data_IF_957843505771
#
_entry.id   IF_957843505771
#
_cell.length_a   1.000
_cell.length_b   1.000
_cell.length_c   1.000
_cell.angle_alpha   90.00
_cell.angle_beta   90.00
_cell.angle_gamma   90.00
#
_symmetry.space_group_name_H-M   'P 1'
#
loop_
_entity.id
_entity.type
_entity.pdbx_description
1 polymer ?
#
# COMPACT_ATOMS: atom_id res chain seq x y z
N UNK A 1 -5.92 -2.07 12.19
CA UNK A 1 -6.25 -3.76 12.14
C UNK A 1 -5.01 -4.66 12.03
N UNK A 2 -3.73 -4.39 11.34
CA UNK A 2 -2.72 -5.02 11.02
C UNK A 2 -1.84 -5.60 12.59
N UNK A 3 -2.23 -5.18 13.34
CA UNK A 3 -1.31 -5.73 14.70
C UNK A 3 -1.54 -6.85 14.89
N UNK A 4 -0.64 -7.72 15.43
CA UNK A 4 -1.35 -9.27 16.21
C UNK A 4 -1.77 -9.14 17.08
N UNK A 5 -1.44 -8.38 17.81
CA UNK A 5 -2.73 -8.03 19.46
C UNK A 5 -3.72 -7.20 18.99
N UNK A 6 -4.93 -7.85 19.26
CA UNK A 6 -6.22 -7.28 19.03
C UNK A 6 -6.23 -5.77 19.99
N UNK A 7 -6.87 -4.96 19.01
CA UNK A 7 -6.77 -3.36 19.72
C UNK A 7 -5.50 -2.56 20.01
N UNK A 8 -4.52 -3.24 20.06
CA UNK A 8 -2.97 -3.03 20.22
C UNK A 8 -2.14 -1.94 18.80
N UNK A 9 -1.96 -1.35 18.43
CA UNK A 9 -0.79 -1.07 17.19
C UNK A 9 0.26 -0.42 17.49
N UNK A 10 1.48 -0.52 16.75
CA UNK A 10 2.68 0.57 16.42
C UNK A 10 2.47 1.50 16.03
N UNK A 11 3.17 2.36 16.20
CA UNK A 11 3.24 3.80 15.51
C UNK A 11 4.53 4.14 14.85
N UNK A 12 4.37 4.50 14.19
CA UNK A 12 5.84 4.76 12.98
C UNK A 12 5.74 6.77 13.01
N UNK A 13 6.78 7.48 13.64
CA UNK A 13 6.95 8.73 13.54
C UNK A 13 8.29 9.08 12.46
N UNK A 14 7.81 9.56 11.21
CA UNK A 14 8.09 10.50 9.90
C UNK A 14 8.47 11.93 10.42
N UNK A 15 9.28 12.50 10.78
CA UNK A 15 9.70 13.44 11.03
C UNK A 15 9.73 14.65 9.58
N UNK A 16 8.78 15.29 9.09
CA UNK A 16 8.74 15.65 8.05
C UNK A 16 9.02 17.29 8.10
N UNK A 17 9.72 17.64 9.32
CA UNK A 17 10.25 19.29 9.66
C UNK A 17 11.43 19.27 8.42
N UNK A 18 11.97 20.71 8.01
CA UNK A 18 13.10 20.96 7.56
C UNK A 18 14.20 20.99 8.28
N UNK A 19 15.27 20.36 7.87
CA UNK A 19 16.43 19.85 8.79
C UNK A 19 17.10 21.03 8.90
N UNK A 20 18.14 21.20 10.03
CA UNK A 20 18.54 22.45 10.74
C UNK A 20 20.28 22.16 10.44
N UNK A 21 21.00 22.60 10.02
CA UNK A 21 22.48 22.90 9.63
C UNK A 21 22.99 21.31 10.41
N UNK A 22 22.56 21.60 11.99
CA UNK A 22 23.24 20.02 12.45
C UNK A 22 22.62 18.73 12.42
N UNK A 23 21.36 18.60 11.37
CA UNK A 23 21.12 17.36 11.17
C UNK A 23 20.98 17.10 9.49
N UNK A 24 21.78 18.27 8.94
CA UNK A 24 22.16 17.88 7.84
C UNK A 24 23.25 17.28 7.69
N UNK A 25 22.79 15.25 6.96
CA UNK A 25 23.99 14.42 6.42
C UNK A 25 24.56 15.12 5.63
N UNK A 26 25.81 14.66 5.85
CA UNK A 26 26.10 14.86 3.73
C UNK A 26 25.89 13.36 3.11
N UNK A 27 24.74 13.25 2.67
CA UNK A 27 24.36 12.01 1.86
C UNK A 27 24.40 12.58 -0.05
N UNK A 28 25.37 11.78 -0.22
CA UNK A 28 25.46 11.73 -1.73
C UNK A 28 24.33 11.06 -2.51
N UNK A 29 23.21 12.20 -2.42
CA UNK A 29 22.38 12.09 -3.49
C UNK A 29 23.15 11.51 -4.28
N UNK A 30 22.58 10.14 -5.00
CA UNK A 30 23.15 9.67 -6.46
C UNK A 30 22.12 10.31 -7.33
N UNK A 31 23.11 10.56 -8.53
CA UNK A 31 22.76 11.33 -9.54
C UNK A 31 21.13 11.13 -9.82
N UNK A 32 20.22 11.79 -10.09
CA UNK A 32 18.72 12.12 -10.33
C UNK A 32 18.74 11.29 -11.62
N UNK A 33 19.00 9.88 -11.76
CA UNK A 33 18.14 9.20 -13.03
C UNK A 33 16.81 9.45 -13.15
N UNK A 34 16.81 9.16 -14.22
CA UNK A 34 15.37 9.54 -14.98
C UNK A 34 14.62 8.31 -14.68
N UNK A 35 13.49 8.22 -13.41
CA UNK A 35 13.07 7.23 -13.05
C UNK A 35 12.15 6.70 -14.13
N UNK A 36 11.55 7.04 -15.09
CA UNK A 36 10.39 6.87 -15.57
C UNK A 36 11.40 5.77 -16.78
N UNK A 37 12.02 5.04 -16.74
CA UNK A 37 12.74 4.41 -17.69
C UNK A 37 13.48 3.40 -16.61
N UNK A 38 13.14 2.95 -15.64
CA UNK A 38 13.77 2.14 -15.08
C UNK A 38 13.02 0.73 -15.28
N UNK A 39 13.65 -0.31 -15.90
CA UNK A 39 13.26 -1.62 -16.19
C UNK A 39 13.38 -2.33 -14.46
N UNK A 40 12.93 -2.55 -13.80
CA UNK A 40 12.44 -3.17 -12.53
C UNK A 40 13.06 -4.95 -12.48
N UNK A 41 13.81 -4.90 -11.82
CA UNK A 41 13.90 -6.58 -12.06
C UNK A 41 12.57 -7.37 -11.71
N UNK A 42 12.11 -7.75 -12.57
CA UNK A 42 10.50 -8.68 -12.78
C UNK A 42 11.68 -10.39 -12.97
N UNK A 43 11.03 -10.90 -12.20
CA UNK A 43 9.68 -11.97 -12.50
C UNK A 43 8.29 -12.09 -11.35
N UNK A 44 8.24 -10.98 -10.15
CA UNK A 44 7.06 -11.31 -8.97
C UNK A 44 6.09 -10.40 -9.15
N UNK A 45 6.25 -9.36 -9.86
CA UNK A 45 4.99 -8.42 -10.10
C UNK A 45 4.47 -8.26 -10.74
N UNK A 46 3.36 -7.88 -11.06
CA UNK A 46 2.33 -7.57 -12.52
C UNK A 46 2.52 -6.28 -12.63
N UNK A 47 2.59 -5.17 -11.35
CA UNK A 47 2.22 -3.95 -12.07
C UNK A 47 3.70 -3.32 -10.94
N UNK A 48 4.53 -2.48 -11.31
CA UNK A 48 5.11 -1.98 -10.92
C UNK A 48 5.32 -0.17 -11.47
N UNK A 49 4.44 0.80 -10.62
CA UNK A 49 4.17 2.51 -11.13
C UNK A 49 5.22 2.96 -10.13
N UNK A 50 5.99 3.46 -11.31
CA UNK A 50 7.03 5.42 -10.64
C UNK A 50 5.62 5.90 -10.68
N UNK A 51 5.82 6.71 -9.51
CA UNK A 51 5.12 8.06 -9.20
C UNK A 51 6.55 8.76 -8.64
N UNK A 52 5.70 10.52 -8.36
CA UNK A 52 6.51 10.94 -7.53
C UNK A 52 5.80 12.08 -6.84
N UNK A 53 6.49 12.17 -5.73
CA UNK A 53 5.70 13.23 -4.99
C UNK A 53 6.85 14.53 -4.75
N UNK A 54 6.53 15.84 -5.61
CA UNK A 54 7.28 16.59 -5.61
C UNK A 54 8.64 16.02 -6.44
N UNK A 55 10.16 15.89 -4.97
CA UNK A 55 11.18 15.59 -5.87
C UNK A 55 11.47 14.12 -5.23
N UNK A 56 10.15 13.33 -4.57
CA UNK A 56 10.04 11.91 -3.96
C UNK A 56 9.80 11.06 -4.85
N UNK A 57 11.20 10.08 -5.83
CA UNK A 57 10.09 9.14 -6.31
C UNK A 57 10.21 7.93 -4.97
N UNK A 58 8.97 7.39 -5.68
CA UNK A 58 8.35 6.06 -5.13
C UNK A 58 7.90 5.29 -6.08
N UNK A 59 7.84 3.60 -5.62
CA UNK A 59 7.57 2.69 -6.25
C UNK A 59 6.30 2.17 -5.65
N UNK A 60 5.56 1.59 -6.19
CA UNK A 60 4.17 0.47 -6.08
C UNK A 60 4.22 -0.29 -6.61
N UNK A 61 4.00 -1.62 -5.79
CA UNK A 61 4.53 -2.87 -6.16
C UNK A 61 3.17 -3.35 -6.21
N UNK A 62 2.82 -4.15 -7.44
CA UNK A 62 1.43 -5.18 -6.98
C UNK A 62 1.99 -6.23 -7.63
N UNK A 63 2.03 -7.54 -6.49
CA UNK A 63 2.00 -8.64 -6.94
C UNK A 63 1.51 -9.67 -8.28
N UNK A 64 2.08 -10.63 -8.77
CA UNK A 64 1.12 -11.02 -9.58
C UNK A 64 0.02 -12.08 -9.04
N UNK A 65 0.01 -12.21 -8.12
CA UNK A 65 -0.73 -13.14 -7.48
C UNK A 65 -1.57 -12.12 -6.13
N UNK A 66 -2.81 -11.96 -6.58
CA UNK A 66 -2.95 -12.03 -4.50
C UNK A 66 -2.96 -12.97 -3.75
N UNK A 67 -2.33 -12.47 -2.49
CA UNK A 67 -2.50 -13.46 -1.84
C UNK A 67 -0.97 -14.16 -1.83
N UNK A 68 -0.27 -13.95 -1.04
CA UNK A 68 1.21 -15.03 -0.69
C UNK A 68 2.03 -15.08 -1.45
N UNK A 69 3.15 -15.83 -1.17
CA UNK A 69 3.83 -16.32 -2.19
C UNK A 69 5.30 -15.03 -2.93
N UNK A 70 5.13 -14.03 -1.48
CA UNK A 70 6.04 -13.11 -1.92
C UNK A 70 7.55 -13.99 -1.03
N UNK A 71 8.36 -14.20 -1.83
CA UNK A 71 10.02 -14.29 -0.82
C UNK A 71 10.25 -13.18 -0.56
N UNK A 72 9.99 -12.51 0.36
CA UNK A 72 10.35 -11.49 1.07
C UNK A 72 12.11 -10.84 1.19
N UNK A 73 12.88 -11.92 1.23
CA UNK A 73 13.92 -12.08 1.70
C UNK A 73 14.69 -12.08 0.26
N UNK A 74 14.49 -12.84 -0.87
CA UNK A 74 14.80 -12.34 -2.08
C UNK A 74 14.48 -10.75 -2.37
N UNK A 75 13.04 -10.34 -2.16
CA UNK A 75 12.73 -9.10 -2.73
C UNK A 75 13.41 -8.08 -1.88
N UNK A 76 13.88 -8.08 -0.58
CA UNK A 76 14.39 -7.48 -0.05
C UNK A 76 16.33 -7.10 -0.60
N UNK A 77 16.56 -8.36 -0.77
CA UNK A 77 17.99 -8.40 -1.78
C UNK A 77 17.74 -7.75 -3.26
N UNK A 78 17.23 -8.56 -3.97
CA UNK A 78 16.61 -6.99 -5.19
C UNK A 78 16.54 -5.53 -5.24
N UNK A 79 15.64 -5.30 -4.15
CA UNK A 79 15.50 -3.74 -3.83
C UNK A 79 16.53 -2.74 -3.67
N UNK A 80 17.09 -4.08 -2.59
CA UNK A 80 18.67 -3.50 -2.57
C UNK A 80 19.46 -2.95 -3.06
N UNK A 81 19.65 -3.83 -4.22
CA UNK A 81 20.77 -3.56 -5.36
C UNK A 81 20.13 -2.59 -6.15
N UNK A 82 18.60 -2.54 -6.61
CA UNK A 82 17.88 -1.44 -7.22
C UNK A 82 17.87 0.12 -6.29
N UNK A 83 18.07 0.14 -5.38
CA UNK A 83 17.74 1.22 -4.57
C UNK A 83 19.62 1.69 -4.53
N UNK A 84 20.87 0.89 -4.60
CA UNK A 84 22.16 1.62 -4.92
C UNK A 84 22.08 2.36 -6.28
N UNK A 85 21.30 1.47 -7.25
CA UNK A 85 21.21 2.30 -8.51
C UNK A 85 20.61 3.39 -9.22
N UNK A 86 19.07 3.86 -8.19
CA UNK A 86 18.64 4.50 -8.10
C UNK A 86 18.16 5.36 -6.50
N UNK A 87 18.00 6.62 -6.66
CA UNK A 87 17.94 7.63 -5.47
C UNK A 87 16.27 7.43 -5.25
N UNK A 88 15.72 5.83 -4.85
CA UNK A 88 14.36 6.39 -4.42
C UNK A 88 14.78 5.76 -3.07
N UNK A 89 13.07 6.41 -2.53
CA UNK A 89 12.67 6.49 -0.69
C UNK A 89 11.76 6.05 -0.52
N UNK A 90 11.25 5.14 -1.06
CA UNK A 90 9.57 4.60 -1.02
C UNK A 90 9.11 3.52 -1.62
N UNK A 91 9.47 2.01 -1.51
CA UNK A 91 8.64 1.47 -1.87
C UNK A 91 6.81 1.13 -1.25
N UNK A 92 6.14 0.58 -1.95
CA UNK A 92 4.33 0.65 -1.42
C UNK A 92 4.18 -0.71 -2.17
N UNK A 93 4.14 -1.67 -1.13
CA UNK A 93 3.90 -3.19 -1.98
C UNK A 93 1.89 -2.76 -1.52
N UNK A 94 1.01 -3.34 -2.60
CA UNK A 94 -0.18 -3.37 -2.28
C UNK A 94 -0.60 -4.48 -3.06
N UNK A 95 -2.12 -4.92 -2.84
CA UNK A 95 -3.22 -5.29 -3.35
C UNK A 95 -3.09 -5.23 -5.16
N UNK A 96 -3.17 -6.03 -6.32
CA UNK A 96 -2.97 -5.24 -7.44
C UNK A 96 -4.53 -4.27 -7.87
N UNK A 97 -5.73 -4.70 -7.50
CA UNK A 97 -6.40 -3.56 -7.53
C UNK A 97 -6.95 -2.86 -6.33
N UNK A 98 -6.13 -2.09 -5.78
CA UNK A 98 -5.83 -1.20 -5.05
C UNK A 98 -5.58 0.13 -5.99
N UNK A 99 -5.03 0.22 -6.65
CA UNK A 99 -4.60 0.95 -7.75
C UNK A 99 -5.27 1.43 -8.34
N UNK A 100 -6.27 1.07 -8.69
CA UNK A 100 -7.99 1.84 -9.52
C UNK A 100 -8.33 2.81 -8.71
N UNK A 101 -8.08 2.67 -7.52
CA UNK A 101 -8.74 4.06 -6.33
C UNK A 101 -8.16 5.23 -6.07
N UNK A 102 -6.76 5.37 -7.02
CA UNK A 102 -5.89 6.20 -7.00
C UNK A 102 -5.13 6.30 -5.59
N UNK A 103 -4.18 8.14 -5.49
CA UNK A 103 -3.59 7.50 -4.02
C UNK A 103 -4.39 7.89 -2.61
N UNK A 104 -5.89 8.32 -2.79
CA UNK A 104 -6.16 8.03 -1.34
C UNK A 104 -6.58 6.45 -1.07
N UNK A 105 -6.98 5.92 -2.16
CA UNK A 105 -7.10 4.44 -1.51
C UNK A 105 -5.81 3.63 -1.08
N UNK A 106 -4.88 4.27 -1.60
CA UNK A 106 -3.68 2.98 -1.79
C UNK A 106 -2.51 3.74 -0.10
N UNK A 107 -3.42 5.31 -0.14
CA UNK A 107 -2.91 5.71 1.17
C UNK A 107 -3.57 4.48 2.35
N UNK A 108 -4.97 5.03 2.36
CA UNK A 108 -5.74 4.44 3.04
C UNK A 108 -5.55 2.99 3.43
N UNK A 109 -5.16 2.25 1.85
CA UNK A 109 -5.10 0.50 2.46
C UNK A 109 -4.40 0.29 2.77
N UNK A 110 -3.25 0.86 2.41
CA UNK A 110 -1.38 0.69 3.31
C UNK A 110 -1.51 0.89 4.68
N UNK A 111 -1.96 2.26 5.18
CA UNK A 111 -2.05 2.29 6.66
C UNK A 111 -2.97 1.61 7.33
N UNK A 112 -4.30 0.89 6.93
CA UNK A 112 -4.79 0.47 7.43
C UNK A 112 -4.24 -1.14 7.92
N UNK A 113 -3.40 -1.65 6.38
CA UNK A 113 -2.92 -3.18 6.43
C UNK A 113 -1.82 -3.22 6.62
N UNK A 114 -0.93 -2.00 7.38
CA UNK A 114 0.59 -2.49 7.84
C UNK A 114 0.25 -2.12 9.67
N UNK A 115 1.57 -3.07 10.20
CA UNK A 115 2.08 -2.79 11.11
C UNK A 115 3.45 -2.20 11.39
N UNK A 116 3.57 -1.49 11.46
CA UNK A 116 5.39 -0.39 11.55
C UNK A 116 6.29 -1.72 11.75
N UNK A 117 6.28 -2.28 12.55
CA UNK A 117 7.23 -3.31 12.85
C UNK A 117 7.66 -4.57 12.21
N UNK A 118 6.51 -5.35 11.87
CA UNK A 118 6.51 -6.20 10.98
C UNK A 118 6.45 -6.16 9.43
N UNK A 119 5.93 -4.74 9.12
CA UNK A 119 5.50 -4.70 7.42
C UNK A 119 6.21 -3.39 7.35
N UNK A 120 7.60 -3.05 7.91
CA UNK A 120 8.05 -1.81 7.37
C UNK A 120 9.45 -1.83 7.76
N UNK A 121 10.70 -1.62 6.79
CA UNK A 121 11.74 -2.06 6.91
C UNK A 121 12.44 -1.32 5.67
N UNK A 122 13.38 -0.96 6.36
CA UNK A 122 14.88 0.02 5.32
C UNK A 122 15.52 -0.94 4.45
N UNK A 123 15.28 -0.78 3.18
CA UNK A 123 15.59 -1.01 2.17
C UNK A 123 17.56 -0.13 1.97
N UNK A 124 18.58 -0.87 2.08
CA UNK A 124 19.74 0.09 2.22
C UNK A 124 19.52 0.82 3.21
N UNK A 125 20.72 2.02 2.58
CA UNK A 125 20.67 3.21 4.32
C UNK A 125 19.16 3.96 4.02
N UNK A 126 18.36 4.26 2.98
CA UNK A 126 17.87 5.89 2.50
C UNK A 126 16.18 5.47 2.22
N UNK A 127 15.59 4.03 1.92
CA UNK A 127 15.15 3.34 1.33
C UNK A 127 13.94 2.66 1.92
N UNK A 128 12.26 3.20 2.43
CA UNK A 128 11.55 3.06 3.54
C UNK A 128 11.04 1.34 2.08
N UNK A 129 10.63 0.67 2.61
CA UNK A 129 9.53 -0.61 2.11
C UNK A 129 8.42 -0.65 3.17
N UNK A 130 7.10 -0.79 2.60
CA UNK A 130 5.97 -0.96 3.10
C UNK A 130 5.35 -1.75 2.85
N UNK A 131 4.99 -3.31 3.67
CA UNK A 131 4.02 -4.22 3.34
C UNK A 131 2.91 -3.67 3.06
N UNK A 132 1.71 -3.70 2.59
CA UNK A 132 0.36 -3.49 2.71
C UNK A 132 -0.46 -4.26 2.42
N UNK A 133 -0.18 -5.53 1.61
CA UNK A 133 -1.05 -6.89 1.47
C UNK A 133 -1.60 -7.23 2.37
N UNK A 134 -2.60 -8.36 2.01
CA UNK A 134 -3.39 -8.67 3.09
C UNK A 134 -2.79 -9.62 3.93
N UNK A 135 -2.75 -9.82 4.99
CA UNK A 135 -2.14 -11.42 5.98
C UNK A 135 -2.86 -12.43 6.08
N UNK A 136 -3.84 -12.42 5.37
CA UNK A 136 -4.44 -13.70 5.70
C UNK A 136 -4.30 -14.97 5.28
N UNK A 137 -3.30 -14.62 4.49
CA UNK A 137 -2.58 -16.28 3.37
C UNK A 137 -1.24 -16.53 3.88
N UNK A 138 -0.52 -15.49 5.52
CA UNK A 138 0.68 -15.24 5.73
C UNK A 138 0.56 -16.71 6.91
N UNK A 139 1.70 -17.18 6.77
CA UNK A 139 1.69 -18.49 8.57
C UNK A 139 1.78 -18.22 9.43
N UNK A 140 2.59 -16.98 9.47
CA UNK A 140 2.60 -16.25 10.74
C UNK A 140 1.68 -15.60 11.28
N UNK A 141 0.90 -15.66 10.56
CA UNK A 141 -0.12 -14.25 11.03
C UNK A 141 -1.24 -15.31 11.47
N UNK A 142 -1.80 -15.28 13.06
CA UNK A 142 -2.87 -15.82 13.88
C UNK A 142 -3.91 -15.82 13.40
N UNK A 143 -4.40 -14.36 13.40
CA UNK A 143 -5.69 -13.62 13.45
C UNK A 143 -6.60 -13.71 11.94
N UNK A 144 -7.72 -13.72 12.31
CA UNK A 144 -8.37 -13.80 11.21
C UNK A 144 -8.46 -12.62 10.26
N UNK A 145 -8.18 -12.13 8.96
CA UNK A 145 -7.83 -11.17 8.27
C UNK A 145 -9.40 -10.48 8.15
N UNK A 146 -9.67 -9.11 8.54
CA UNK A 146 -11.06 -8.80 8.21
C UNK A 146 -11.45 -8.66 6.44
N UNK A 147 -12.69 -8.85 5.95
CA UNK A 147 -12.49 -8.12 4.56
C UNK A 147 -12.87 -6.70 4.78
N UNK A 148 -12.85 -6.20 3.56
CA UNK A 148 -13.03 -4.72 3.22
C UNK A 148 -14.12 -4.94 3.76
N UNK A 149 -14.73 -3.32 4.45
CA UNK A 149 -15.85 -3.28 4.58
C UNK A 149 -16.65 -1.83 2.88
N UNK A 150 -17.59 -2.69 3.00
CA UNK A 150 -18.53 -2.55 1.32
C UNK A 150 -19.87 -2.43 1.40
N UNK A 151 -20.59 -1.43 0.64
CA UNK A 151 -21.75 -2.09 0.83
C UNK A 151 -22.41 -2.55 -0.59
N UNK A 152 -23.19 -3.64 -0.33
CA UNK A 152 -24.00 -4.28 -1.16
C UNK A 152 -24.23 -3.00 -2.35
N UNK A 153 -24.07 -4.27 -3.64
CA UNK A 153 -24.79 -3.27 -4.95
C UNK A 153 -26.59 -3.03 -4.53
N UNK A 154 -27.21 -4.10 -4.39
CA UNK A 154 -28.65 -3.98 -3.75
C UNK A 154 -28.62 -2.39 -3.37
N UNK A 155 -27.76 -2.52 -2.45
CA UNK A 155 -27.97 -1.16 -1.48
C UNK A 155 -27.79 -0.05 -1.82
N UNK A 156 -25.99 -0.10 -2.80
CA UNK A 156 -25.96 1.53 -3.27
C UNK A 156 -27.27 1.88 -4.53
N UNK A 157 -27.36 0.56 -5.19
CA UNK A 157 -28.37 0.91 -6.57
C UNK A 157 -29.77 1.41 -5.52
N UNK A 158 -30.37 1.03 -4.46
CA UNK A 158 -31.56 1.47 -4.09
C UNK A 158 -31.56 2.80 -3.37
N UNK A 159 -29.85 3.28 -2.43
CA UNK A 159 -29.35 4.57 -1.80
C UNK A 159 -29.96 5.29 -3.14
N UNK A 160 -29.16 5.28 -4.76
CA UNK A 160 -28.77 5.80 -6.07
C UNK A 160 -30.05 6.35 -6.29
N UNK A 161 -30.74 5.57 -6.31
CA UNK A 161 -32.41 5.36 -6.77
C UNK A 161 -33.44 6.76 -5.78
N UNK A 162 -33.01 6.58 -4.47
CA UNK A 162 -34.19 7.34 -3.70
C UNK A 162 -33.18 8.80 -3.44
N UNK A 163 -32.32 8.96 -3.41
CA UNK A 163 -31.05 9.99 -3.53
C UNK A 163 -32.41 11.29 -3.84
N UNK A 164 -32.49 11.65 -4.92
CA UNK A 164 -33.46 12.76 -5.38
C UNK A 164 -34.49 13.35 -4.67
N UNK A 165 -35.06 12.42 -3.49
CA UNK A 165 -36.37 12.08 -2.93
C UNK A 165 -35.74 13.05 -1.46
N UNK A 166 -34.39 12.29 -1.14
CA UNK A 166 -33.71 12.91 0.14
C UNK A 166 -33.75 14.24 0.30
N UNK A 167 -33.73 15.19 -0.75
CA UNK A 167 -33.41 16.59 -0.56
C UNK A 167 -31.98 16.85 -0.19
N UNK A 168 -30.78 15.98 -0.67
CA UNK A 168 -29.18 15.98 0.10
C UNK A 168 -28.26 16.75 -0.85
N UNK A 169 -29.17 17.36 -1.86
CA UNK A 169 -28.09 17.85 -3.21
C UNK A 169 -27.79 16.47 -4.08
N UNK A 170 -26.39 17.25 -4.85
CA UNK A 170 -26.09 16.04 -5.59
C UNK A 170 -25.88 14.65 -5.50
N UNK A 171 -25.81 13.90 -6.14
CA UNK A 171 -25.67 12.66 -5.78
C UNK A 171 -23.93 12.11 -6.07
N UNK A 172 -23.80 11.97 -4.52
CA UNK A 172 -22.24 11.31 -4.27
C UNK A 172 -22.36 9.89 -4.53
N UNK A 173 -21.40 9.55 -5.72
CA UNK A 173 -21.18 8.05 -5.71
C UNK A 173 -20.75 6.98 -4.04
N UNK A 174 -20.94 6.38 -4.22
CA UNK A 174 -20.96 5.39 -3.00
C UNK A 174 -19.23 4.81 -3.35
N UNK A 175 -18.59 4.80 -2.68
CA UNK A 175 -17.41 4.57 -2.38
C UNK A 175 -16.71 3.15 -2.38
N UNK A 176 -17.98 2.20 -1.74
CA UNK A 176 -17.89 0.77 -2.24
C UNK A 176 -17.90 0.28 -2.97
N UNK A 177 -18.17 0.84 -4.48
CA UNK A 177 -17.86 0.28 -5.74
C UNK A 177 -16.54 0.40 -6.19
N UNK A 178 -15.91 1.14 -5.32
CA UNK A 178 -14.28 1.03 -5.82
C UNK A 178 -13.55 -0.32 -5.01
N UNK A 179 -14.35 -0.74 -3.41
CA UNK A 179 -14.00 -1.51 -2.82
C UNK A 179 -14.55 -3.06 -3.59
N UNK A 180 -14.83 -3.32 -4.17
CA UNK A 180 -15.69 -4.83 -5.04
C UNK A 180 -14.36 -5.66 -4.93
N UNK A 181 -13.78 -5.41 -5.96
CA UNK A 181 -12.44 -5.72 -6.39
C UNK A 181 -11.53 -6.43 -5.11
N UNK A 182 -11.73 -5.93 -4.40
CA UNK A 182 -10.73 -5.84 -3.06
C UNK A 182 -11.54 -7.06 -2.01
N UNK A 183 -12.64 -7.30 -2.44
CA UNK A 183 -13.53 -8.22 -1.25
C UNK A 183 -13.11 -9.70 -1.92
N UNK A 184 -12.85 -10.39 -0.33
CA UNK A 184 -12.43 -11.97 -0.47
C UNK A 184 -13.40 -13.01 -0.59
N UNK A 185 -13.43 -14.27 -0.52
CA UNK A 185 -14.54 -15.21 -0.31
C UNK A 185 -14.59 -15.20 1.31
N UNK A 186 -15.84 -14.96 1.54
CA UNK A 186 -16.09 -14.65 3.29
C UNK A 186 -17.52 -13.95 3.12
N UNK A 187 -17.58 -13.38 4.60
CA UNK A 187 -18.23 -12.37 4.97
C UNK A 187 -17.80 -11.18 5.42
N UNK A 188 -17.44 -11.30 7.29
CA UNK A 188 -16.99 -10.28 7.83
C UNK A 188 -15.41 -10.35 7.57
N UNK A 189 -14.97 -11.90 7.62
CA UNK A 189 -13.74 -12.20 7.60
C UNK A 189 -13.46 -13.13 6.17
N UNK A 190 -12.17 -12.84 5.63
CA UNK A 190 -11.61 -13.51 4.73
C UNK A 190 -11.87 -15.07 5.18
N UNK A 191 -12.14 -15.49 4.33
CA UNK A 191 -12.19 -17.62 3.84
C UNK A 191 -11.13 -17.68 3.21
N UNK A 192 -9.71 -18.39 3.95
CA UNK A 192 -8.71 -18.88 3.90
C UNK A 192 -8.56 -20.56 3.30
#
# INVERSE_FOLDING_TARGET
HASDNPAFGGKLGIDATGKIEGELVDRKDGEQKNIDKIEFPEPVFKEVLAKRLKNLPFFILSPKQKSGGIDFDNLKTELTDFSTLFPVRLFLLIEPDVEAGGIGMITWYLLANSDPVRDGWLIGSNCLFIDGTIKAFNSGFKRRWPNVVSSSLDTIERVDAIWGGLGLGKLIESPSRNYKNLIFPGKDFIQV
#
